data_IF_267723749988
#
_entry.id   IF_267723749988
#
_cell.length_a   1.000
_cell.length_b   1.000
_cell.length_c   1.000
_cell.angle_alpha   90.00
_cell.angle_beta   90.00
_cell.angle_gamma   90.00
#
_symmetry.space_group_name_H-M   'P 1'
#
loop_
_entity.id
_entity.type
_entity.pdbx_description
1 polymer ?
#
# COMPACT_ATOMS: atom_id res chain seq x y z
N UNK A 1 -35.45 -33.92 39.97
CA UNK A 1 -34.33 -34.19 39.36
C UNK A 1 -34.65 -32.96 38.13
N UNK A 2 -35.13 -32.81 37.46
CA UNK A 2 -35.18 -32.38 36.20
C UNK A 2 -35.26 -30.32 37.01
N UNK A 3 -35.88 -30.03 37.30
CA UNK A 3 -35.97 -28.65 38.53
C UNK A 3 -34.65 -28.01 38.69
N UNK A 4 -33.68 -28.79 39.21
CA UNK A 4 -32.32 -28.99 39.73
C UNK A 4 -31.54 -28.93 38.30
N UNK A 5 -31.60 -29.12 37.41
CA UNK A 5 -31.10 -29.32 36.08
C UNK A 5 -31.10 -27.99 34.91
N UNK A 6 -32.24 -27.75 34.93
CA UNK A 6 -32.44 -26.48 34.61
C UNK A 6 -32.11 -25.28 35.00
N UNK A 7 -32.23 -25.25 36.53
CA UNK A 7 -31.38 -24.57 37.32
C UNK A 7 -30.14 -24.17 37.32
N UNK A 8 -29.15 -25.36 37.25
CA UNK A 8 -27.75 -25.37 37.03
C UNK A 8 -27.65 -24.82 35.44
N UNK A 9 -28.31 -25.45 34.67
CA UNK A 9 -27.97 -24.66 33.45
C UNK A 9 -27.83 -23.48 33.45
N UNK A 10 -29.28 -22.79 33.75
CA UNK A 10 -29.49 -21.51 33.75
C UNK A 10 -28.41 -20.10 34.60
N UNK A 11 -27.90 -21.02 35.56
CA UNK A 11 -26.56 -20.35 36.69
C UNK A 11 -25.24 -20.31 35.77
N UNK A 12 -25.10 -21.69 34.94
CA UNK A 12 -24.11 -21.73 34.16
C UNK A 12 -24.13 -20.40 32.84
N UNK A 13 -25.05 -20.47 32.05
CA UNK A 13 -25.42 -19.41 31.64
C UNK A 13 -24.72 -18.55 32.23
N UNK A 14 -25.50 -17.81 33.19
CA UNK A 14 -25.05 -16.14 34.06
C UNK A 14 -23.93 -16.29 33.71
N UNK A 15 -23.36 -17.26 34.59
CA UNK A 15 -21.93 -17.26 34.72
C UNK A 15 -21.31 -16.77 33.59
N UNK A 16 -21.63 -17.05 32.17
CA UNK A 16 -20.39 -17.23 31.07
C UNK A 16 -20.74 -15.91 30.77
N UNK A 17 -21.83 -15.53 31.15
CA UNK A 17 -22.34 -13.81 30.52
C UNK A 17 -21.70 -13.04 31.42
N UNK A 18 -21.46 -12.86 32.60
CA UNK A 18 -20.44 -12.46 33.26
C UNK A 18 -18.96 -12.38 32.84
N UNK A 19 -18.56 -13.57 32.63
CA UNK A 19 -17.50 -13.86 32.21
C UNK A 19 -17.14 -13.01 30.85
N UNK A 20 -17.98 -13.07 29.58
CA UNK A 20 -17.90 -12.41 28.47
C UNK A 20 -17.83 -10.79 28.78
N UNK A 21 -18.66 -10.25 29.51
CA UNK A 21 -18.54 -9.00 30.03
C UNK A 21 -17.53 -8.37 30.39
N UNK A 22 -16.74 -9.13 31.64
CA UNK A 22 -15.38 -8.92 31.90
C UNK A 22 -14.20 -9.00 30.67
N UNK A 23 -14.49 -10.24 30.35
CA UNK A 23 -13.68 -10.02 29.09
C UNK A 23 -13.30 -8.89 28.24
N UNK A 24 -14.47 -8.29 27.37
CA UNK A 24 -14.55 -7.28 26.95
C UNK A 24 -14.14 -6.62 27.93
N UNK A 25 -14.58 -5.58 29.04
CA UNK A 25 -13.99 -4.59 29.50
C UNK A 25 -12.60 -4.61 30.09
N UNK A 26 -11.92 -5.90 30.00
CA UNK A 26 -10.88 -6.00 30.76
C UNK A 26 -9.37 -5.69 29.63
N UNK A 27 -9.80 -6.11 28.66
CA UNK A 27 -9.38 -6.53 27.07
C UNK A 27 -8.99 -4.87 26.88
N UNK A 28 -10.39 -3.69 26.92
CA UNK A 28 -10.17 -2.53 27.03
C UNK A 28 -9.13 -1.73 27.52
N UNK A 29 -9.26 -2.06 28.88
CA UNK A 29 -8.28 -1.83 30.28
C UNK A 29 -6.95 -1.61 29.22
N UNK A 30 -6.27 -0.32 30.22
CA UNK A 30 -5.01 0.11 30.26
C UNK A 30 -3.92 -0.70 30.39
N UNK A 31 -4.39 -1.74 31.78
CA UNK A 31 -3.65 -2.91 32.21
C UNK A 31 -3.58 -3.98 31.63
N UNK A 32 -4.38 -4.20 30.49
CA UNK A 32 -4.16 -5.33 29.22
C UNK A 32 -2.98 -4.81 27.95
N UNK A 33 -2.90 -3.58 27.88
CA UNK A 33 -1.93 -2.98 27.27
C UNK A 33 -0.65 -3.22 27.62
N UNK A 34 -0.04 -3.05 29.00
CA UNK A 34 1.40 -3.35 29.78
C UNK A 34 1.32 -4.92 29.73
N UNK A 35 0.04 -5.72 29.79
CA UNK A 35 0.59 -7.35 29.32
C UNK A 35 1.22 -7.14 27.90
N UNK A 36 0.66 -6.66 26.98
CA UNK A 36 0.44 -6.90 25.68
C UNK A 36 2.13 -6.77 25.18
N UNK A 37 2.69 -5.37 25.59
CA UNK A 37 3.70 -4.92 25.86
C UNK A 37 5.03 -5.63 26.44
N UNK A 38 4.50 -7.29 27.39
CA UNK A 38 5.19 -7.92 27.68
C UNK A 38 6.01 -6.74 29.20
N UNK A 39 5.28 -6.38 29.59
CA UNK A 39 6.12 -5.16 31.25
C UNK A 39 5.14 -4.66 31.77
N UNK A 40 4.46 -5.60 32.30
CA UNK A 40 3.26 -5.80 33.92
C UNK A 40 4.04 -5.13 34.77
N UNK A 41 3.44 -3.84 35.26
CA UNK A 41 3.77 -3.40 36.31
C UNK A 41 3.68 -4.02 37.36
N UNK A 42 4.30 -4.09 38.91
CA UNK A 42 3.98 -4.43 39.81
C UNK A 42 2.47 -4.00 40.54
N UNK A 43 2.04 -2.82 40.68
CA UNK A 43 0.82 -2.31 40.65
C UNK A 43 0.14 -3.20 39.67
N UNK A 44 0.21 -3.15 38.14
CA UNK A 44 -1.04 -3.80 37.31
C UNK A 44 -0.78 -5.84 37.35
N UNK A 45 0.21 -6.60 38.28
CA UNK A 45 -0.05 -7.60 38.81
C UNK A 45 -0.72 -7.72 39.69
N UNK A 46 -1.01 -6.67 40.64
CA UNK A 46 -1.39 -7.18 42.05
C UNK A 46 -3.05 -6.84 41.72
N UNK A 47 -3.52 -5.78 41.11
CA UNK A 47 -4.39 -5.29 40.64
C UNK A 47 -5.03 -6.48 39.97
N UNK A 48 -4.60 -7.40 38.92
CA UNK A 48 -4.89 -8.58 38.37
C UNK A 48 -4.93 -9.76 39.42
N UNK A 49 -3.88 -9.99 40.41
CA UNK A 49 -4.63 -10.44 41.39
C UNK A 49 -6.04 -11.02 42.32
N UNK A 50 -5.95 -8.99 42.18
CA UNK A 50 -7.11 -9.10 43.69
C UNK A 50 -8.47 -8.92 42.19
N UNK A 51 -8.36 -8.62 41.13
CA UNK A 51 -9.26 -8.96 39.71
C UNK A 51 -9.91 -10.04 39.62
N UNK A 52 -8.86 -10.72 39.41
CA UNK A 52 -9.07 -12.44 38.94
C UNK A 52 -9.62 -13.28 40.13
N UNK A 53 -9.02 -12.97 40.85
CA UNK A 53 -9.26 -13.32 42.48
C UNK A 53 -10.94 -13.28 42.87
N UNK A 54 -11.08 -11.83 42.76
CA UNK A 54 -12.79 -11.70 43.05
C UNK A 54 -13.81 -12.62 41.86
N UNK A 55 -13.36 -12.51 40.81
CA UNK A 55 -14.03 -13.64 39.73
C UNK A 55 -13.98 -15.21 40.11
N UNK A 56 -12.80 -15.58 41.20
CA UNK A 56 -12.80 -16.81 41.27
C UNK A 56 -13.64 -16.83 42.44
N UNK A 57 -13.86 -15.51 43.59
CA UNK A 57 -15.15 -16.04 44.81
C UNK A 57 -16.49 -15.58 43.82
N UNK A 58 -16.60 -14.76 43.42
CA UNK A 58 -18.08 -14.75 42.37
C UNK A 58 -18.10 -16.12 41.64
N UNK A 59 -17.13 -16.97 41.15
CA UNK A 59 -17.76 -18.41 40.97
C UNK A 59 -17.73 -19.07 41.70
N UNK A 60 -17.79 -19.07 42.95
CA UNK A 60 -18.13 -20.02 44.01
C UNK A 60 -19.28 -19.16 44.69
N UNK A 61 -19.84 -18.06 44.59
CA UNK A 61 -20.92 -17.53 45.32
C UNK A 61 -22.22 -17.90 44.29
N UNK A 62 -21.88 -17.69 43.19
CA UNK A 62 -22.78 -18.20 42.21
C UNK A 62 -23.09 -19.73 41.83
N UNK A 63 -22.47 -20.56 42.49
CA UNK A 63 -22.38 -22.41 42.58
C UNK A 63 -23.28 -22.46 42.89
N UNK A 64 -23.90 -23.62 42.45
CA UNK A 64 -25.44 -24.65 42.87
C UNK A 64 -24.70 -25.66 43.47
N UNK A 65 -24.46 -25.62 44.80
CA UNK A 65 -24.70 -27.10 45.35
C UNK A 65 -25.65 -28.39 45.34
N UNK A 66 -25.18 -29.28 44.71
CA UNK A 66 -25.64 -30.61 44.44
C UNK A 66 -25.11 -31.69 44.92
N UNK A 67 -25.80 -32.45 45.92
CA UNK A 67 -25.05 -33.93 46.70
C UNK A 67 -23.92 -33.23 47.45
N UNK A 68 -23.70 -32.25 48.29
CA UNK A 68 -22.68 -31.49 49.07
C UNK A 68 -21.50 -31.15 48.21
N UNK A 69 -21.47 -31.46 47.30
CA UNK A 69 -20.49 -30.69 46.24
C UNK A 69 -21.37 -29.57 45.54
N UNK A 70 -20.36 -28.55 45.14
CA UNK A 70 -20.59 -26.98 44.56
C UNK A 70 -20.10 -27.32 42.90
N UNK A 71 -21.04 -27.37 42.09
CA UNK A 71 -20.94 -26.84 40.68
C UNK A 71 -20.83 -25.80 40.34
N UNK A 72 -19.55 -24.91 39.93
CA UNK A 72 -19.10 -23.92 40.08
C UNK A 72 -17.83 -23.47 38.77
N UNK A 73 -17.85 -22.24 38.39
CA UNK A 73 -16.63 -22.28 37.88
C UNK A 73 -15.25 -21.18 38.18
N UNK A 74 -15.51 -21.11 39.23
CA UNK A 74 -14.19 -20.55 40.27
C UNK A 74 -12.29 -20.71 39.82
N UNK A 75 -12.11 -21.46 39.29
CA UNK A 75 -11.27 -21.60 38.79
C UNK A 75 -10.73 -21.28 37.24
N UNK A 76 -12.11 -20.74 36.63
CA UNK A 76 -11.76 -19.69 35.26
C UNK A 76 -10.91 -18.70 35.82
N UNK A 77 -10.75 -17.86 36.64
CA UNK A 77 -9.96 -16.47 37.01
C UNK A 77 -8.71 -16.51 37.18
N UNK A 78 -8.92 -17.69 38.10
CA UNK A 78 -6.69 -17.64 38.02
C UNK A 78 -6.65 -18.65 37.38
N UNK A 79 -6.91 -19.34 36.36
CA UNK A 79 -6.45 -20.24 35.56
C UNK A 79 -6.22 -19.18 33.86
N UNK A 80 -7.05 -17.83 33.98
CA UNK A 80 -6.97 -17.06 32.83
C UNK A 80 -5.86 -15.77 33.15
N UNK A 81 -5.69 -15.71 35.12
CA UNK A 81 -4.81 -14.90 34.95
C UNK A 81 -3.19 -15.41 34.94
N UNK A 82 -3.23 -16.80 35.27
CA UNK A 82 -1.97 -17.54 34.79
C UNK A 82 -1.13 -17.19 33.78
N UNK A 83 -2.47 -17.72 32.42
CA UNK A 83 -2.31 -17.33 31.10
C UNK A 83 -1.90 -16.22 30.78
N UNK A 84 -2.27 -15.12 31.23
CA UNK A 84 -2.24 -13.72 31.15
C UNK A 84 -0.63 -13.05 31.39
N UNK A 85 -0.49 -13.50 32.78
CA UNK A 85 0.60 -12.72 33.40
C UNK A 85 1.75 -13.81 34.57
N UNK A 86 1.43 -15.10 34.17
CA UNK A 86 2.23 -15.97 34.83
C UNK A 86 1.86 -16.80 35.87
N UNK A 87 2.61 -17.73 36.61
CA UNK A 87 2.45 -18.27 37.62
C UNK A 87 1.89 -17.65 38.80
N UNK A 88 2.85 -16.74 39.15
CA UNK A 88 2.70 -15.79 40.69
C UNK A 88 0.95 -15.04 40.51
N UNK A 89 0.45 -14.51 39.32
CA UNK A 89 -0.84 -13.86 39.10
C UNK A 89 -1.75 -14.72 39.49
N UNK A 90 -1.57 -16.25 38.54
CA UNK A 90 -2.43 -17.19 38.32
C UNK A 90 -3.00 -17.87 40.25
N UNK A 91 -1.32 -17.93 40.53
CA UNK A 91 -1.56 -18.30 42.35
C UNK A 91 -1.81 -17.70 43.17
N UNK A 92 -2.12 -16.13 43.04
CA UNK A 92 -2.47 -15.02 44.30
C UNK A 92 -4.15 -15.15 43.38
N UNK A 93 -3.93 -15.07 42.47
CA UNK A 93 -5.82 -14.76 42.09
C UNK A 93 -6.47 -16.76 42.99
N UNK A 94 -5.75 -17.45 42.79
CA UNK A 94 -6.28 -18.88 43.41
C UNK A 94 -6.54 -18.67 44.73
N UNK A 95 -5.15 -18.20 45.36
CA UNK A 95 -5.62 -18.36 46.69
C UNK A 95 -6.89 -17.44 47.46
N UNK A 96 -6.79 -16.22 46.55
CA UNK A 96 -8.43 -15.25 46.69
C UNK A 96 -9.63 -16.19 46.89
N UNK A 97 -9.35 -16.81 45.71
CA UNK A 97 -10.60 -17.72 45.70
C UNK A 97 -10.65 -18.70 46.37
N UNK A 98 -9.75 -19.47 46.52
CA UNK A 98 -9.69 -20.78 47.51
C UNK A 98 -10.01 -20.59 49.29
N UNK A 99 -9.16 -19.61 49.51
CA UNK A 99 -9.33 -19.11 50.93
C UNK A 99 -11.27 -18.78 50.64
N UNK A 100 -11.75 -18.26 50.09
CA UNK A 100 -12.80 -18.01 50.06
C UNK A 100 -13.74 -19.25 50.02
N UNK A 101 -13.89 -20.21 49.49
CA UNK A 101 -14.06 -21.48 49.03
C UNK A 101 -13.97 -22.07 50.68
N UNK A 102 -12.61 -22.06 51.25
CA UNK A 102 -12.27 -23.25 52.33
C UNK A 102 -13.00 -22.58 53.67
N UNK A 103 -13.68 -20.76 53.78
CA UNK A 103 -13.89 -20.25 54.91
C UNK A 103 -15.58 -21.10 54.71
N UNK A 104 -16.27 -21.42 53.44
CA UNK A 104 -17.68 -21.74 53.44
C UNK A 104 -17.64 -23.30 53.95
N UNK A 105 -16.68 -23.88 54.26
CA UNK A 105 -16.72 -25.36 55.11
C UNK A 105 -17.14 -26.01 53.83
N UNK A 106 -16.93 -27.49 54.63
CA UNK A 106 -18.11 -28.82 54.24
C UNK A 106 -16.80 -29.76 53.70
N UNK A 107 -17.60 -31.31 52.94
CA UNK A 107 -16.71 -32.12 52.46
C UNK A 107 -15.73 -31.78 51.31
N UNK A 108 -15.48 -30.86 50.90
CA UNK A 108 -14.29 -30.62 49.80
C UNK A 108 -13.72 -29.75 49.85
N UNK A 109 -14.16 -28.55 51.16
CA UNK A 109 -13.14 -27.88 51.38
C UNK A 109 -11.37 -27.71 51.09
N UNK A 110 -11.26 -28.46 51.35
CA UNK A 110 -9.64 -28.36 50.90
C UNK A 110 -8.97 -28.63 49.45
N UNK A 111 -10.12 -30.02 49.07
CA UNK A 111 -10.32 -30.12 47.19
C UNK A 111 -10.28 -28.34 46.63
N UNK A 112 -11.19 -27.82 47.03
CA UNK A 112 -11.85 -26.58 46.62
C UNK A 112 -10.92 -25.07 47.14
N UNK A 113 -10.01 -25.13 48.05
CA UNK A 113 -8.74 -24.49 48.44
C UNK A 113 -7.93 -24.78 47.24
N UNK A 114 -7.52 -26.20 47.01
CA UNK A 114 -5.96 -26.11 45.94
C UNK A 114 -6.68 -25.97 44.68
N UNK A 115 -7.50 -26.39 44.11
CA UNK A 115 -7.92 -26.26 42.91
C UNK A 115 -7.44 -25.03 41.95
N UNK A 116 -8.28 -23.90 42.80
CA UNK A 116 -8.30 -22.76 41.85
C UNK A 116 -6.14 -22.19 41.88
N UNK A 117 -5.83 -22.94 42.64
CA UNK A 117 -4.42 -22.52 43.03
C UNK A 117 -3.40 -23.06 41.96
N UNK A 118 -3.98 -24.68 41.94
CA UNK A 118 -3.33 -25.59 40.99
C UNK A 118 -3.60 -25.05 39.50
N UNK A 119 -5.14 -24.45 39.07
CA UNK A 119 -5.47 -24.07 38.06
C UNK A 119 -4.76 -22.81 37.88
N UNK A 120 -4.77 -21.85 38.14
CA UNK A 120 -3.76 -20.45 38.47
C UNK A 120 -2.19 -20.81 38.04
N UNK A 121 -1.55 -21.93 38.95
CA UNK A 121 0.04 -22.09 38.63
C UNK A 121 -0.23 -22.81 36.97
N UNK A 122 -0.82 -23.47 36.76
CA UNK A 122 -0.45 -24.59 35.33
C UNK A 122 -1.40 -23.39 33.88
N UNK A 123 -2.10 -22.61 34.16
CA UNK A 123 -2.37 -21.65 33.28
C UNK A 123 -1.05 -20.45 32.88
N UNK A 124 -0.05 -20.11 34.35
CA UNK A 124 1.14 -19.87 34.24
C UNK A 124 2.33 -20.38 33.48
N UNK A 125 2.37 -21.46 33.61
CA UNK A 125 3.02 -22.72 33.60
C UNK A 125 3.18 -22.33 31.56
N UNK A 126 2.31 -22.62 31.49
CA UNK A 126 1.56 -22.50 30.19
C UNK A 126 1.80 -21.30 29.35
N UNK A 127 2.09 -20.01 29.94
CA UNK A 127 2.05 -18.83 29.25
C UNK A 127 3.67 -18.76 29.26
N UNK A 128 4.93 -19.21 30.40
CA UNK A 128 6.15 -19.19 30.02
C UNK A 128 6.39 -20.47 29.07
N UNK A 129 6.02 -21.22 29.17
CA UNK A 129 6.06 -22.34 27.84
C UNK A 129 6.04 -21.67 26.61
N UNK A 130 5.17 -20.70 26.32
CA UNK A 130 4.68 -20.11 25.42
C UNK A 130 5.68 -18.48 24.77
N UNK A 131 6.73 -18.75 25.63
CA UNK A 131 7.64 -17.11 25.42
C UNK A 131 7.07 -16.41 25.95
N UNK A 132 6.30 -16.15 27.06
CA UNK A 132 5.08 -15.11 27.69
C UNK A 132 4.85 -14.32 26.23
N UNK A 133 4.26 -14.83 25.74
CA UNK A 133 3.20 -14.49 24.95
C UNK A 133 1.54 -15.17 24.91
N UNK A 134 0.60 -14.68 24.43
CA UNK A 134 -0.87 -15.70 24.88
C UNK A 134 -0.52 -15.75 23.80
N UNK A 135 -1.13 -17.24 24.75
CA UNK A 135 -1.56 -18.18 24.25
C UNK A 135 -2.67 -18.86 23.48
N UNK A 136 -2.54 -19.53 22.33
CA UNK A 136 -3.19 -19.76 21.44
C UNK A 136 -4.59 -20.23 21.59
N UNK A 137 -5.61 -19.48 20.85
CA UNK A 137 -7.36 -19.94 22.18
C UNK A 137 -7.61 -21.66 22.08
N UNK A 138 -6.77 -22.31 21.07
CA UNK A 138 -6.72 -23.64 20.69
C UNK A 138 -5.91 -24.79 21.51
N UNK A 139 -4.90 -24.22 21.83
CA UNK A 139 -4.13 -24.85 22.66
C UNK A 139 -3.90 -24.66 24.21
N UNK A 140 -4.84 -23.10 24.63
CA UNK A 140 -5.67 -22.72 26.10
C UNK A 140 -6.62 -23.62 26.18
N UNK A 141 -7.43 -23.86 25.75
CA UNK A 141 -8.66 -24.67 25.71
C UNK A 141 -8.45 -26.44 25.85
N UNK A 142 -7.88 -27.06 24.73
CA UNK A 142 -7.22 -28.35 25.58
C UNK A 142 -6.50 -28.36 26.37
N UNK A 143 -5.90 -27.60 26.95
CA UNK A 143 -4.74 -27.77 28.20
C UNK A 143 -5.67 -27.50 29.80
N UNK A 144 -6.82 -26.68 29.77
CA UNK A 144 -7.70 -26.68 30.66
C UNK A 144 -8.72 -27.27 30.63
N UNK A 145 -8.99 -27.64 29.46
CA UNK A 145 -9.85 -29.34 29.60
C UNK A 145 -9.06 -30.71 30.55
N UNK A 146 -7.59 -31.02 30.11
CA UNK A 146 -6.75 -32.11 30.54
C UNK A 146 -6.52 -30.82 32.18
N UNK A 147 -6.34 -29.80 32.50
CA UNK A 147 -6.28 -29.62 33.83
C UNK A 147 -7.57 -29.73 34.97
N UNK A 148 -8.53 -29.48 34.34
CA UNK A 148 -9.95 -29.90 35.02
C UNK A 148 -10.59 -30.95 35.09
N UNK A 149 -10.40 -31.84 34.13
CA UNK A 149 -10.23 -33.36 34.04
C UNK A 149 -9.25 -33.55 35.41
N UNK A 150 -8.08 -33.44 35.51
CA UNK A 150 -7.13 -34.08 36.70
C UNK A 150 -7.65 -33.41 38.20
N UNK A 151 -8.25 -32.31 38.05
CA UNK A 151 -8.68 -31.33 39.20
C UNK A 151 -9.72 -31.96 39.71
N UNK A 152 -10.95 -32.72 38.78
CA UNK A 152 -12.08 -32.96 39.23
C UNK A 152 -12.20 -34.14 39.30
N UNK A 153 -10.98 -35.38 38.82
CA UNK A 153 -10.60 -36.44 39.13
C UNK A 153 -9.95 -36.71 40.86
N UNK A 154 -9.20 -35.95 40.94
CA UNK A 154 -8.46 -36.04 42.08
C UNK A 154 -9.22 -35.50 43.24
N UNK A 155 -10.41 -34.73 42.97
CA UNK A 155 -11.59 -34.42 44.37
C UNK A 155 -12.62 -35.53 44.19
N UNK A 156 -12.82 -36.07 43.08
CA UNK A 156 -13.22 -37.29 43.22
C UNK A 156 -12.86 -38.57 44.43
N UNK A 157 -11.91 -39.09 43.98
CA UNK A 157 -10.85 -39.86 44.54
C UNK A 157 -10.69 -39.28 46.56
N UNK A 158 -10.53 -38.10 46.20
CA UNK A 158 -10.11 -38.14 47.70
C UNK A 158 -11.47 -37.76 48.68
N UNK A 159 -12.15 -36.97 48.02
CA UNK A 159 -13.90 -36.37 49.01
C UNK A 159 -14.66 -36.97 48.57
N UNK A 160 -15.14 -38.06 48.04
CA UNK A 160 -16.16 -38.61 47.46
C UNK A 160 -16.23 -40.28 47.89
N UNK A 161 -17.56 -40.35 48.59
CA UNK A 161 -17.88 -42.16 48.87
C UNK A 161 -17.77 -43.01 47.47
N UNK A 162 -17.15 -44.00 47.37
CA UNK A 162 -16.91 -44.61 46.63
C UNK A 162 -18.44 -44.90 45.68
N UNK A 163 -19.36 -45.32 46.34
CA UNK A 163 -21.33 -45.32 45.87
C UNK A 163 -21.43 -44.41 45.63
N UNK A 164 -21.22 -42.59 45.82
CA UNK A 164 -20.78 -41.66 44.75
C UNK A 164 -20.26 -41.15 43.58
N UNK A 165 -19.64 -42.37 43.04
CA UNK A 165 -18.88 -41.64 42.36
C UNK A 165 -19.00 -41.15 40.88
N UNK A 166 -20.07 -42.25 40.25
CA UNK A 166 -20.42 -42.00 39.23
C UNK A 166 -21.73 -41.01 38.76
N UNK A 167 -22.23 -40.67 40.05
CA UNK A 167 -23.42 -39.68 40.28
C UNK A 167 -22.46 -38.51 40.42
N UNK A 168 -21.50 -38.32 41.28
CA UNK A 168 -20.92 -36.86 41.44
C UNK A 168 -19.58 -36.12 40.13
N UNK A 169 -19.17 -37.51 39.66
CA UNK A 169 -18.66 -37.29 37.88
C UNK A 169 -19.58 -37.00 37.17
N UNK A 170 -20.62 -37.56 37.00
CA UNK A 170 -21.63 -36.99 35.51
C UNK A 170 -22.46 -35.64 36.06
N UNK A 171 -23.20 -35.28 37.21
CA UNK A 171 -23.81 -33.77 37.78
C UNK A 171 -22.97 -33.15 37.94
N UNK A 172 -21.88 -33.26 38.37
CA UNK A 172 -21.22 -32.23 38.73
C UNK A 172 -19.83 -32.43 38.43
N UNK A 173 -18.59 -33.08 37.64
CA UNK A 173 -17.36 -33.06 37.37
C UNK A 173 -17.45 -32.49 35.30
N UNK A 174 -18.76 -33.44 35.11
CA UNK A 174 -18.53 -33.10 33.54
C UNK A 174 -18.96 -31.53 32.79
N UNK A 175 -20.40 -31.00 33.58
CA UNK A 175 -20.83 -29.56 33.32
C UNK A 175 -19.88 -28.61 33.83
N UNK A 176 -18.61 -28.65 35.25
CA UNK A 176 -17.95 -28.24 35.54
C UNK A 176 -16.93 -27.56 34.17
N UNK A 177 -16.35 -28.95 33.65
CA UNK A 177 -15.16 -29.31 32.90
C UNK A 177 -15.73 -28.63 31.80
N UNK A 178 -17.21 -28.45 30.91
CA UNK A 178 -17.85 -28.17 29.72
C UNK A 178 -17.91 -26.20 30.39
N UNK A 179 -18.23 -26.00 30.73
CA UNK A 179 -18.39 -24.56 31.58
C UNK A 179 -17.07 -24.13 31.74
N UNK A 180 -16.12 -24.48 32.28
CA UNK A 180 -14.71 -23.80 32.51
C UNK A 180 -14.05 -23.93 30.72
N UNK A 181 -14.32 -24.66 29.79
CA UNK A 181 -13.81 -24.89 28.17
C UNK A 181 -14.59 -24.04 27.80
N UNK A 182 -15.64 -23.70 27.78
CA UNK A 182 -16.27 -22.72 27.01
C UNK A 182 -15.77 -21.21 27.63
N UNK A 183 -15.80 -21.14 28.59
CA UNK A 183 -15.30 -19.63 29.60
C UNK A 183 -14.18 -19.46 29.10
N UNK A 184 -12.81 -20.28 29.24
CA UNK A 184 -11.34 -20.24 28.48
C UNK A 184 -11.84 -19.49 27.33
N UNK A 185 -12.41 -20.47 26.54
CA UNK A 185 -12.37 -20.44 24.74
C UNK A 185 -13.21 -18.64 24.84
N UNK A 186 -14.45 -18.48 24.94
CA UNK A 186 -14.40 -17.43 24.56
C UNK A 186 -13.90 -15.73 25.19
N UNK A 187 -12.97 -16.28 26.34
CA UNK A 187 -12.11 -15.17 26.95
C UNK A 187 -10.71 -15.15 26.15
N UNK A 188 -10.14 -16.25 25.93
CA UNK A 188 -9.14 -16.27 24.94
C UNK A 188 -9.42 -15.88 23.57
N UNK A 189 -10.53 -16.34 22.85
CA UNK A 189 -10.91 -15.82 21.52
C UNK A 189 -11.18 -14.13 21.57
N UNK A 190 -11.86 -13.45 22.44
CA UNK A 190 -12.44 -12.13 22.61
C UNK A 190 -10.31 -11.45 22.84
N UNK A 191 -9.52 -12.01 23.47
CA UNK A 191 -7.99 -11.83 23.68
C UNK A 191 -7.78 -11.97 22.26
N UNK A 192 -7.96 -12.69 21.79
CA UNK A 192 -6.94 -13.23 20.48
C UNK A 192 -7.56 -12.27 19.21
N UNK A 193 -8.76 -12.08 19.17
CA UNK A 193 -9.75 -10.98 17.83
C UNK A 193 -9.44 -9.82 18.47
N UNK A 194 -8.84 -9.47 19.53
CA UNK A 194 -8.24 -7.85 20.02
C UNK A 194 -7.05 -7.59 19.58
N UNK A 195 -5.97 -8.54 19.55
CA UNK A 195 -4.76 -8.43 19.73
C UNK A 195 -4.61 -8.13 18.03
N UNK A 196 -5.44 -8.99 17.32
CA UNK A 196 -5.30 -9.08 15.76
C UNK A 196 -5.53 -7.39 14.88
N UNK A 197 -7.01 -7.24 15.71
CA UNK A 197 -7.33 -6.41 15.18
C UNK A 197 -6.20 -4.93 15.53
N UNK A 198 -5.36 -5.00 16.37
CA UNK A 198 -4.76 -3.75 17.00
C UNK A 198 -3.20 -4.34 15.59
N UNK A 199 -2.84 -5.35 15.31
CA UNK A 199 -1.68 -5.72 14.57
C UNK A 199 -2.01 -5.09 13.36
N UNK A 200 -3.21 -5.16 13.04
CA UNK A 200 -3.90 -5.20 11.70
C UNK A 200 -3.63 -3.22 11.44
N UNK A 201 -4.32 -2.83 12.74
CA UNK A 201 -4.46 -1.34 12.47
C UNK A 201 -3.15 -0.70 12.45
N UNK A 202 -2.02 -0.90 13.63
CA UNK A 202 -0.67 -0.80 13.32
C UNK A 202 0.46 -0.87 12.49
N UNK A 203 0.03 -2.01 11.50
CA UNK A 203 0.29 -2.05 10.18
C UNK A 203 -0.07 -1.56 8.69
N UNK A 204 -1.46 -1.04 9.11
CA UNK A 204 -1.71 -0.02 8.46
C UNK A 204 -1.70 1.21 8.64
N UNK A 205 -1.23 1.69 9.91
CA UNK A 205 -0.77 3.09 9.86
C UNK A 205 0.75 2.84 9.59
N UNK A 206 1.01 2.18 9.16
CA UNK A 206 2.74 1.68 8.90
C UNK A 206 2.68 2.38 7.71
N UNK A 207 2.04 1.36 6.75
CA UNK A 207 1.84 0.94 5.13
C UNK A 207 1.43 3.06 4.91
N UNK A 208 0.51 2.84 5.43
CA UNK A 208 0.02 4.34 5.28
C UNK A 208 1.25 5.62 5.31
N UNK A 209 1.65 6.13 6.13
CA UNK A 209 2.87 6.55 6.33
C UNK A 209 4.22 6.11 5.29
N UNK A 210 4.11 5.04 5.04
CA UNK A 210 5.41 4.67 3.83
C UNK A 210 4.53 4.96 2.26
N UNK A 211 3.63 5.01 2.50
CA UNK A 211 2.89 5.35 0.84
C UNK A 211 3.19 6.89 1.01
N UNK A 212 2.63 7.49 2.01
CA UNK A 212 2.49 9.33 2.19
C UNK A 212 4.15 9.50 1.96
N UNK A 213 5.33 8.97 2.41
CA UNK A 213 6.56 9.45 2.38
C UNK A 213 7.34 9.31 1.01
N UNK A 214 6.71 8.24 0.48
CA UNK A 214 6.87 8.03 -1.12
C UNK A 214 6.09 8.56 -2.23
N UNK A 215 5.23 9.14 -2.25
CA UNK A 215 4.11 10.85 -2.82
C UNK A 215 4.87 11.90 -2.73
N UNK A 216 5.46 11.60 -1.52
CA UNK A 216 6.17 13.44 -1.27
C UNK A 216 7.61 12.95 -2.09
N UNK A 217 8.03 12.06 -1.83
CA UNK A 217 9.91 11.87 -3.12
C UNK A 217 9.33 11.72 -4.12
N UNK A 218 8.00 11.45 -4.98
CA UNK A 218 7.67 11.71 -6.15
C UNK A 218 7.64 12.71 -6.72
N UNK A 219 6.70 13.29 -5.71
CA UNK A 219 6.04 14.80 -6.12
C UNK A 219 7.19 16.29 -6.19
N UNK A 220 8.62 15.97 -5.19
CA UNK A 220 9.62 16.43 -5.22
C UNK A 220 10.50 16.12 -6.30
N UNK A 221 10.46 15.18 -7.22
CA UNK A 221 11.10 14.59 -8.56
C UNK A 221 10.38 14.93 -9.10
N UNK A 222 9.02 15.21 -9.20
CA UNK A 222 8.13 15.60 -10.52
C UNK A 222 8.70 17.37 -10.42
N UNK A 223 8.61 18.25 -9.58
CA UNK A 223 9.12 19.54 -9.71
C UNK A 223 10.54 20.07 -9.81
N UNK A 224 11.54 19.16 -9.81
CA UNK A 224 12.68 19.12 -10.30
C UNK A 224 12.83 18.67 -11.50
N UNK A 225 12.00 17.48 -12.03
CA UNK A 225 11.79 17.22 -14.15
C UNK A 225 11.09 18.24 -14.46
N UNK A 226 10.18 19.05 -14.17
CA UNK A 226 9.67 20.56 -14.50
C UNK A 226 10.44 21.79 -14.87
N UNK A 227 11.35 21.74 -13.79
CA UNK A 227 12.56 22.80 -13.60
C UNK A 227 13.56 22.14 -15.22
N UNK A 228 13.50 21.15 -15.62
CA UNK A 228 14.37 20.59 -16.93
C UNK A 228 13.52 20.79 -17.97
N UNK A 229 12.13 21.23 -18.08
CA UNK A 229 11.63 21.59 -19.69
C UNK A 229 11.69 22.68 -19.52
N UNK A 230 11.14 23.72 -20.40
CA UNK A 230 11.07 25.03 -20.74
C UNK A 230 9.99 25.42 -20.13
N UNK A 231 10.23 26.11 -19.26
CA UNK A 231 9.03 27.17 -18.71
C UNK A 231 8.56 28.52 -19.93
N UNK A 232 9.31 28.68 -20.85
CA UNK A 232 8.80 29.42 -21.62
C UNK A 232 9.19 29.10 -22.96
N UNK A 233 8.15 29.12 -24.17
CA UNK A 233 9.25 28.77 -25.82
C UNK A 233 9.61 30.37 -26.13
N UNK A 234 10.74 30.29 -26.52
CA UNK A 234 11.32 31.46 -27.17
C UNK A 234 10.70 31.90 -28.32
N UNK A 235 10.33 33.55 -28.35
CA UNK A 235 9.38 33.78 -29.79
C UNK A 235 10.94 33.42 -30.50
N UNK A 236 10.32 32.55 -32.24
CA UNK A 236 11.30 32.71 -33.05
C UNK A 236 10.38 33.63 -34.32
N UNK A 237 11.41 34.25 -35.25
CA UNK A 237 10.97 35.21 -35.91
C UNK A 237 10.37 34.35 -37.15
N UNK A 238 9.34 34.74 -37.66
CA UNK A 238 8.72 34.28 -38.69
C UNK A 238 7.51 32.35 -38.35
N UNK A 239 7.72 32.32 -37.40
CA UNK A 239 6.90 31.14 -36.68
C UNK A 239 6.48 31.04 -35.73
N UNK A 240 5.64 30.76 -35.17
CA UNK A 240 4.51 30.71 -33.59
C UNK A 240 4.94 29.17 -33.61
N UNK A 241 5.90 29.05 -32.22
CA UNK A 241 5.74 27.44 -31.57
C UNK A 241 4.27 27.37 -30.34
N UNK A 242 4.00 26.38 -30.04
CA UNK A 242 3.45 26.00 -28.95
C UNK A 242 3.46 24.27 -28.47
N UNK A 243 3.93 24.51 -27.47
CA UNK A 243 4.57 22.35 -26.97
C UNK A 243 3.80 22.35 -25.69
N UNK A 244 3.29 21.32 -25.07
CA UNK A 244 3.04 20.93 -24.03
C UNK A 244 3.53 19.32 -23.59
N UNK A 245 3.39 19.12 -22.71
CA UNK A 245 3.60 17.60 -22.27
C UNK A 245 2.85 17.56 -20.61
N UNK A 246 1.57 16.36 -20.67
CA UNK A 246 1.20 16.27 -20.13
C UNK A 246 1.71 14.68 -19.47
N UNK A 247 2.34 14.78 -18.10
CA UNK A 247 3.03 13.20 -17.74
C UNK A 247 1.73 12.24 -17.58
N UNK A 248 1.93 11.28 -17.55
CA UNK A 248 0.80 10.00 -17.44
C UNK A 248 0.74 9.51 -15.89
N UNK A 249 1.83 9.88 -14.90
CA UNK A 249 2.78 9.76 -13.83
C UNK A 249 3.11 11.03 -12.97
N UNK A 250 2.90 10.96 -12.10
CA UNK A 250 4.22 12.19 -10.73
C UNK A 250 5.29 12.33 -12.08
N UNK A 251 6.16 11.35 -12.54
CA UNK A 251 7.42 11.93 -13.29
C UNK A 251 7.22 11.00 -14.75
N UNK A 252 7.48 11.82 -16.29
CA UNK A 252 7.15 11.14 -17.42
C UNK A 252 8.50 11.08 -18.06
N UNK A 253 8.73 10.09 -19.40
CA UNK A 253 10.07 10.04 -19.82
C UNK A 253 9.94 10.86 -21.28
N UNK A 254 8.44 11.36 -21.37
CA UNK A 254 8.77 12.63 -22.70
C UNK A 254 9.42 13.59 -22.35
N UNK A 255 9.60 14.52 -23.38
CA UNK A 255 10.15 15.99 -23.54
C UNK A 255 9.98 16.54 -24.57
N UNK A 256 10.20 17.85 -24.04
CA UNK A 256 10.38 18.64 -25.78
C UNK A 256 11.22 19.76 -25.28
N UNK A 257 12.00 20.39 -25.86
CA UNK A 257 12.68 21.75 -25.95
C UNK A 257 12.71 22.47 -27.06
N UNK A 258 12.64 24.06 -27.06
CA UNK A 258 12.82 24.88 -27.87
C UNK A 258 14.20 25.82 -27.57
N UNK A 259 15.02 25.70 -28.15
CA UNK A 259 16.35 26.71 -28.50
C UNK A 259 17.10 27.28 -28.67
N UNK A 260 17.05 28.29 -29.19
CA UNK A 260 17.88 29.46 -29.54
C UNK A 260 19.39 28.50 -29.76
N UNK A 261 19.93 28.55 -31.30
CA UNK A 261 21.31 27.65 -31.21
C UNK A 261 22.70 28.96 -31.70
N UNK A 262 22.37 30.17 -31.64
CA UNK A 262 23.12 31.60 -31.43
C UNK A 262 23.44 32.21 -30.19
N UNK A 263 24.45 32.31 -29.91
CA UNK A 263 25.47 32.41 -29.26
C UNK A 263 25.33 34.24 -28.54
N UNK A 264 25.52 34.56 -30.12
CA UNK A 264 25.69 36.27 -30.23
C UNK A 264 23.98 36.83 -30.46
N UNK A 265 23.92 37.80 -29.39
CA UNK A 265 22.36 38.50 -29.49
C UNK A 265 22.10 39.06 -30.78
N UNK A 266 22.66 38.88 -31.78
CA UNK A 266 22.74 39.73 -33.08
C UNK A 266 21.82 39.37 -34.07
N UNK A 267 22.01 37.98 -34.38
CA UNK A 267 21.24 37.29 -35.26
C UNK A 267 20.27 35.81 -34.73
N UNK A 268 19.06 36.48 -34.50
CA UNK A 268 18.34 34.63 -33.53
C UNK A 268 17.92 33.97 -34.90
N UNK A 269 19.07 33.42 -35.86
CA UNK A 269 18.55 33.07 -37.22
C UNK A 269 17.74 31.86 -37.07
N UNK A 270 18.66 30.84 -35.92
CA UNK A 270 18.43 29.70 -36.07
C UNK A 270 17.91 29.12 -34.69
N UNK A 271 16.70 28.36 -34.87
CA UNK A 271 15.97 27.42 -33.61
C UNK A 271 16.15 26.02 -33.49
N UNK A 272 16.28 25.45 -32.59
CA UNK A 272 16.25 23.95 -32.65
C UNK A 272 15.04 23.74 -32.15
N UNK A 273 14.38 22.47 -32.22
CA UNK A 273 13.45 22.44 -32.08
C UNK A 273 13.56 20.36 -31.53
N UNK A 274 13.17 19.74 -30.53
CA UNK A 274 13.21 18.80 -29.98
C UNK A 274 11.88 18.04 -29.51
N UNK A 275 11.52 16.84 -29.74
CA UNK A 275 10.34 16.13 -28.97
C UNK A 275 11.04 14.95 -28.77
N UNK A 276 10.78 14.16 -28.01
CA UNK A 276 11.36 12.54 -27.54
C UNK A 276 10.41 11.79 -26.52
N UNK A 277 10.71 10.79 -26.44
CA UNK A 277 9.94 9.94 -25.39
C UNK A 277 10.98 9.02 -25.23
N UNK A 278 11.41 8.37 -24.20
CA UNK A 278 12.21 7.50 -23.31
C UNK A 278 11.43 6.21 -22.72
N UNK A 279 12.14 5.42 -23.76
CA UNK A 279 11.53 3.91 -23.41
C UNK A 279 11.77 3.39 -21.55
N UNK A 280 10.68 2.97 -21.35
CA UNK A 280 10.38 3.15 -19.74
C UNK A 280 9.48 4.36 -18.91
N UNK A 281 9.11 3.36 -18.07
CA UNK A 281 8.27 5.08 -17.03
C UNK A 281 8.70 5.52 -15.83
N UNK A 282 8.36 5.99 -15.00
CA UNK A 282 8.91 6.78 -13.92
C UNK A 282 10.21 7.46 -13.45
N UNK A 283 10.71 7.38 -12.09
CA UNK A 283 11.91 7.70 -11.53
C UNK A 283 12.61 7.46 -13.12
N UNK A 284 12.84 5.93 -13.11
CA UNK A 284 14.34 5.65 -14.11
C UNK A 284 14.33 6.99 -15.45
N UNK A 285 13.11 6.70 -16.10
CA UNK A 285 13.06 7.32 -17.56
C UNK A 285 12.98 8.64 -17.44
N UNK A 286 12.67 9.70 -16.59
CA UNK A 286 13.09 10.79 -15.86
C UNK A 286 14.47 11.52 -16.14
N UNK A 287 15.06 10.72 -15.09
CA UNK A 287 16.40 11.13 -14.93
C UNK A 287 17.12 10.69 -16.61
N UNK A 288 16.88 9.60 -17.20
CA UNK A 288 17.27 9.40 -18.58
C UNK A 288 16.76 10.63 -19.67
N UNK A 289 16.03 11.16 -19.81
CA UNK A 289 15.01 12.25 -19.99
C UNK A 289 16.02 13.22 -20.12
N UNK A 290 16.24 13.64 -18.48
CA UNK A 290 16.82 14.71 -18.21
C UNK A 290 18.85 14.67 -18.71
N UNK A 291 19.01 13.46 -18.57
CA UNK A 291 20.70 13.16 -19.37
C UNK A 291 20.45 13.44 -20.90
N UNK A 292 19.40 12.72 -21.56
CA UNK A 292 19.57 12.78 -22.92
C UNK A 292 19.15 14.31 -23.92
N UNK A 293 18.05 14.90 -22.92
CA UNK A 293 18.11 16.41 -23.42
C UNK A 293 19.15 17.55 -22.97
N UNK A 294 19.77 16.87 -21.84
CA UNK A 294 20.89 18.03 -21.14
C UNK A 294 22.44 17.59 -22.81
N UNK A 295 22.32 16.33 -22.88
CA UNK A 295 23.44 16.02 -24.10
C UNK A 295 23.67 16.42 -25.33
N UNK A 296 21.92 16.46 -25.59
CA UNK A 296 21.27 16.96 -26.95
C UNK A 296 21.59 18.52 -27.11
N UNK A 297 21.53 19.08 -26.42
CA UNK A 297 21.52 20.61 -26.17
C UNK A 297 23.01 21.15 -25.59
N UNK A 298 23.44 20.91 -25.38
CA UNK A 298 25.18 21.05 -25.10
C UNK A 298 25.37 20.32 -26.14
N UNK A 299 25.61 19.51 -27.12
CA UNK A 299 25.57 19.36 -28.75
C UNK A 299 25.70 19.92 -29.51
N UNK A 300 24.59 20.21 -29.73
CA UNK A 300 23.33 21.68 -30.52
C UNK A 300 24.16 22.56 -30.46
N UNK A 301 25.12 23.11 -29.46
CA UNK A 301 25.84 24.35 -29.38
C UNK A 301 27.05 24.00 -30.42
N UNK A 302 27.27 23.09 -30.42
CA UNK A 302 28.87 22.37 -30.88
C UNK A 302 28.59 22.36 -32.57
N UNK A 303 27.61 21.88 -32.83
CA UNK A 303 27.63 21.41 -34.48
C UNK A 303 26.12 21.90 -34.93
N UNK A 304 26.01 22.56 -36.33
CA UNK A 304 25.48 23.38 -36.89
C UNK A 304 24.51 22.08 -37.55
N UNK A 305 24.81 20.73 -38.10
CA UNK A 305 24.18 19.87 -38.43
C UNK A 305 23.34 18.66 -37.53
N UNK A 306 21.81 19.28 -38.07
CA UNK A 306 21.36 18.03 -36.78
C UNK A 306 21.98 16.26 -37.26
N UNK A 307 22.41 15.68 -38.01
CA UNK A 307 22.86 14.50 -38.40
C UNK A 307 24.15 14.48 -37.63
N UNK A 308 25.30 15.47 -37.31
CA UNK A 308 26.21 15.92 -36.11
C UNK A 308 26.20 15.74 -34.87
N UNK A 309 25.10 16.70 -34.81
CA UNK A 309 24.77 17.09 -33.16
C UNK A 309 24.13 15.42 -32.64
N UNK A 310 23.54 14.22 -33.71
CA UNK A 310 22.47 13.30 -32.99
C UNK A 310 23.54 12.17 -32.99
N UNK A 311 24.18 11.79 -33.52
CA UNK A 311 25.42 11.18 -34.01
C UNK A 311 26.80 11.34 -32.72
N UNK A 312 26.92 12.42 -32.40
CA UNK A 312 28.03 12.90 -31.13
C UNK A 312 26.97 12.42 -30.15
N UNK A 313 25.64 12.69 -29.66
CA UNK A 313 24.92 12.76 -28.80
C UNK A 313 25.23 10.79 -28.32
N UNK A 314 24.44 10.56 -29.50
CA UNK A 314 24.63 8.99 -29.41
C UNK A 314 25.52 8.33 -28.61
N UNK A 315 26.74 7.55 -28.79
CA UNK A 315 27.11 7.02 -27.98
C UNK A 315 27.48 7.45 -26.78
N UNK A 316 27.14 8.53 -26.30
CA UNK A 316 26.93 9.37 -24.58
C UNK A 316 25.90 8.84 -24.09
N UNK A 317 24.68 8.90 -24.77
CA UNK A 317 23.57 8.52 -24.06
C UNK A 317 23.77 6.49 -24.20
N UNK A 318 23.90 6.04 -25.06
CA UNK A 318 24.20 4.53 -25.10
C UNK A 318 25.17 4.20 -23.80
N UNK A 319 26.53 4.49 -23.83
CA UNK A 319 27.19 4.78 -22.82
C UNK A 319 26.51 4.58 -21.16
N UNK A 320 25.55 5.84 -21.36
CA UNK A 320 24.93 5.66 -20.08
C UNK A 320 23.58 4.97 -19.56
N UNK A 321 23.40 3.90 -20.53
CA UNK A 321 21.71 3.43 -20.64
C UNK A 321 22.73 2.00 -20.29
N UNK A 322 22.90 1.93 -18.48
CA UNK A 322 23.16 0.55 -18.50
C UNK A 322 21.79 -0.30 -18.21
N UNK A 323 20.52 -0.14 -18.45
CA UNK A 323 19.13 -1.10 -18.48
C UNK A 323 18.94 -0.83 -19.36
N UNK A 324 19.57 -0.51 -20.80
CA UNK A 324 19.05 -1.21 -22.45
C UNK A 324 18.22 -0.20 -22.52
N UNK A 325 18.03 1.07 -21.46
CA UNK A 325 16.66 2.04 -22.22
C UNK A 325 17.77 3.30 -23.71
N UNK A 326 16.77 3.77 -24.05
CA UNK A 326 16.75 4.12 -25.75
C UNK A 326 15.97 5.18 -25.39
N UNK A 327 15.75 6.54 -26.26
CA UNK A 327 15.26 7.39 -26.66
C UNK A 327 14.29 7.67 -28.23
N UNK A 328 13.21 7.55 -28.24
CA UNK A 328 13.53 7.98 -29.86
C UNK A 328 12.98 9.32 -29.92
N UNK A 329 13.64 10.19 -30.72
CA UNK A 329 13.96 11.57 -30.64
C UNK A 329 13.93 11.94 -32.26
N UNK A 330 12.95 13.25 -31.97
CA UNK A 330 12.94 14.08 -32.95
C UNK A 330 13.86 15.53 -32.96
N UNK A 331 14.85 15.57 -33.63
CA UNK A 331 15.92 17.22 -33.42
C UNK A 331 15.76 17.60 -34.91
N UNK A 332 14.83 19.07 -34.93
CA UNK A 332 15.26 19.87 -36.22
C UNK A 332 15.59 21.50 -35.95
N UNK A 333 16.01 21.83 -36.73
CA UNK A 333 16.77 23.25 -36.91
C UNK A 333 16.20 23.51 -37.72
N UNK A 334 15.54 25.14 -37.28
CA UNK A 334 14.91 26.02 -38.12
C UNK A 334 15.68 27.49 -38.49
N UNK A 335 16.36 27.20 -39.97
CA UNK A 335 16.45 28.85 -40.33
C UNK A 335 15.52 29.74 -40.96
N UNK A 336 15.50 30.46 -39.76
CA UNK A 336 14.64 31.81 -40.41
C UNK A 336 14.73 32.72 -41.31
N UNK A 337 15.87 32.78 -41.93
CA UNK A 337 16.17 33.34 -42.93
C UNK A 337 15.73 32.42 -44.40
N UNK A 338 15.93 31.23 -44.56
CA UNK A 338 15.62 30.73 -45.45
C UNK A 338 14.54 29.95 -45.53
N UNK A 339 13.65 30.04 -44.82
CA UNK A 339 12.50 28.89 -44.24
C UNK A 339 12.88 27.90 -44.36
N UNK A 340 13.48 27.20 -43.94
CA UNK A 340 14.27 25.80 -43.94
C UNK A 340 14.12 25.15 -42.44
N UNK A 341 13.14 24.23 -42.67
CA UNK A 341 13.44 22.83 -41.20
C UNK A 341 14.33 21.72 -41.73
N UNK A 342 15.82 21.74 -41.42
CA UNK A 342 16.38 20.76 -41.32
C UNK A 342 16.42 19.38 -40.16
N UNK A 343 16.72 18.34 -40.53
CA UNK A 343 16.29 17.38 -39.30
C UNK A 343 16.70 15.97 -38.92
N UNK A 344 16.59 15.22 -38.03
CA UNK A 344 16.65 14.29 -37.66
C UNK A 344 15.62 13.56 -37.24
N UNK A 345 14.89 12.45 -37.67
CA UNK A 345 13.94 11.62 -36.82
C UNK A 345 14.44 10.49 -36.58
N UNK A 346 15.13 9.88 -35.29
CA UNK A 346 15.76 9.16 -34.48
C UNK A 346 14.76 7.98 -34.06
N UNK A 347 13.98 7.62 -34.61
CA UNK A 347 12.71 6.35 -34.52
C UNK A 347 11.74 7.04 -33.99
N UNK A 348 11.46 8.25 -33.68
CA UNK A 348 10.15 9.01 -33.29
C UNK A 348 8.87 9.04 -34.22
N UNK A 349 7.66 9.00 -33.68
CA UNK A 349 6.56 9.15 -34.42
C UNK A 349 6.44 10.36 -35.39
N UNK A 350 6.57 9.85 -36.83
CA UNK A 350 6.84 10.74 -37.64
C UNK A 350 6.22 12.16 -38.05
N UNK A 351 6.61 13.31 -37.83
CA UNK A 351 5.71 14.85 -37.41
C UNK A 351 5.03 15.06 -38.87
N UNK A 352 3.81 15.08 -38.60
CA UNK A 352 2.86 15.05 -39.64
C UNK A 352 2.97 17.10 -39.85
N UNK A 353 3.07 17.33 -41.03
CA UNK A 353 2.85 18.52 -42.01
C UNK A 353 1.46 18.45 -42.79
N UNK A 354 1.49 19.67 -42.58
CA UNK A 354 -0.16 20.34 -42.98
C UNK A 354 0.24 21.72 -44.21
N UNK A 355 0.49 21.48 -45.62
CA UNK A 355 0.91 22.52 -46.46
C UNK A 355 -0.11 23.15 -46.43
N UNK A 356 -0.44 24.36 -46.44
CA UNK A 356 -0.59 25.73 -46.92
C UNK A 356 -1.75 25.67 -48.18
N UNK A 357 -2.89 25.62 -48.28
CA UNK A 357 -3.88 25.88 -49.48
C UNK A 357 -4.15 23.92 -49.87
N UNK A 358 -3.60 22.89 -49.40
CA UNK A 358 -4.14 21.47 -49.25
C UNK A 358 -4.10 21.04 -48.14
N UNK A 359 -5.05 19.16 -48.31
CA UNK A 359 -5.46 19.03 -47.51
C UNK A 359 -4.92 17.67 -46.63
N UNK A 360 -3.49 17.89 -48.06
CA UNK A 360 -2.83 16.09 -48.04
C UNK A 360 -2.04 16.58 -46.64
N UNK A 361 -1.68 15.33 -46.01
CA UNK A 361 -0.62 15.53 -44.96
C UNK A 361 0.97 14.84 -45.22
N UNK A 362 1.94 15.36 -45.36
CA UNK A 362 3.04 14.74 -45.41
C UNK A 362 3.69 14.64 -44.49
N UNK A 363 4.23 13.49 -43.86
CA UNK A 363 5.36 12.80 -42.87
C UNK A 363 6.37 13.12 -43.04
N UNK A 364 7.16 13.43 -41.87
CA UNK A 364 8.66 13.31 -42.38
C UNK A 364 9.39 11.85 -41.47
N UNK A 365 9.78 11.67 -42.70
CA UNK A 365 10.12 10.28 -42.09
C UNK A 365 11.21 10.14 -41.38
N UNK A 366 11.86 8.59 -41.08
CA UNK A 366 12.60 8.35 -40.51
C UNK A 366 13.72 8.33 -40.88
N UNK A 367 15.45 8.64 -40.35
CA UNK A 367 16.35 9.09 -40.77
C UNK A 367 17.49 8.78 -40.12
N UNK A 368 17.36 7.61 -38.88
CA UNK A 368 17.90 6.77 -37.98
C UNK A 368 17.24 6.14 -36.82
N UNK A 369 17.95 5.02 -36.37
CA UNK A 369 17.19 4.27 -35.48
C UNK A 369 17.20 5.31 -33.67
N UNK A 370 16.74 5.29 -32.84
CA UNK A 370 16.46 5.35 -31.20
C UNK A 370 17.83 5.56 -31.09
N UNK A 371 18.01 6.93 -30.11
CA UNK A 371 19.15 7.44 -29.86
C UNK A 371 19.46 6.18 -28.32
N UNK A 372 20.96 5.69 -28.29
CA UNK A 372 21.35 4.97 -27.44
C UNK A 372 20.41 3.52 -27.48
N UNK A 373 19.98 3.32 -28.50
CA UNK A 373 19.54 1.68 -28.91
C UNK A 373 21.05 1.38 -29.34
N UNK A 374 21.63 1.88 -30.28
CA UNK A 374 23.18 1.06 -30.86
C UNK A 374 24.01 2.16 -30.90
N UNK A 375 25.34 1.91 -29.90
CA UNK A 375 26.46 2.84 -29.70
C UNK A 375 26.65 3.35 -31.21
N UNK A 376 26.80 2.61 -32.43
CA UNK A 376 27.76 2.80 -33.55
C UNK A 376 26.17 3.18 -34.60
N UNK A 377 24.87 3.94 -34.03
CA UNK A 377 24.47 3.96 -35.22
C UNK A 377 24.83 5.18 -36.11
N UNK A 378 24.35 5.00 -37.48
CA UNK A 378 24.52 6.32 -37.92
C UNK A 378 23.12 7.21 -38.60
N UNK A 379 23.09 8.53 -38.50
CA UNK A 379 22.14 9.25 -38.48
C UNK A 379 22.30 9.94 -39.36
N UNK A 380 21.00 10.54 -40.31
CA UNK A 380 21.50 10.94 -42.25
C UNK A 380 20.39 12.30 -41.24
N UNK A 381 20.40 13.18 -42.20
CA UNK A 381 19.70 14.45 -42.17
C UNK A 381 18.81 14.53 -43.33
N UNK A 382 17.17 15.37 -43.28
CA UNK A 382 16.54 16.06 -44.45
C UNK A 382 16.13 16.98 -44.12
N UNK A 383 15.80 17.69 -45.09
CA UNK A 383 15.40 19.15 -45.30
C UNK A 383 14.29 19.46 -46.08
N UNK A 384 13.52 20.20 -45.50
CA UNK A 384 11.97 20.68 -45.77
C UNK A 384 11.99 21.88 -45.87
N UNK A 385 11.80 22.70 -47.60
CA UNK A 385 11.29 23.78 -47.29
C UNK A 385 9.93 24.29 -47.03
N UNK A 386 9.52 25.22 -46.03
CA UNK A 386 8.86 26.02 -45.41
C UNK A 386 7.94 27.07 -46.22
N UNK A 387 7.04 27.08 -46.10
CA UNK A 387 6.04 28.57 -47.03
C UNK A 387 4.88 28.93 -45.75
N UNK A 388 5.33 30.22 -45.87
CA UNK A 388 4.03 30.77 -44.89
C UNK A 388 2.66 30.12 -44.63
N UNK A 389 1.65 29.49 -43.60
CA UNK A 389 0.54 28.93 -43.47
C UNK A 389 1.01 27.43 -43.16
N UNK A 390 2.36 26.60 -43.69
CA UNK A 390 2.37 25.78 -42.71
C UNK A 390 2.40 25.60 -42.17
N UNK A 391 1.65 23.96 -41.33
CA UNK A 391 1.47 23.85 -40.03
C UNK A 391 2.29 22.37 -39.53
N UNK A 392 3.33 22.35 -38.79
CA UNK A 392 4.10 21.00 -38.47
C UNK A 392 3.37 20.76 -36.77
N UNK A 393 2.73 19.42 -36.80
CA UNK A 393 2.67 18.38 -35.81
C UNK A 393 3.33 17.57 -35.43
N UNK A 394 4.80 17.51 -34.34
CA UNK A 394 5.17 16.65 -33.65
C UNK A 394 4.38 16.38 -32.49
N UNK A 395 4.24 15.12 -31.95
CA UNK A 395 3.74 14.61 -30.97
C UNK A 395 4.72 13.00 -30.82
N UNK A 396 3.97 12.05 -29.48
CA UNK A 396 5.17 11.14 -28.67
C UNK A 396 3.36 10.29 -29.10
N UNK A 397 3.73 8.80 -28.88
CA UNK A 397 3.01 7.74 -29.20
C UNK A 397 1.16 8.06 -28.15
N UNK A 398 1.58 8.34 -26.72
CA UNK A 398 0.28 9.03 -25.62
C UNK A 398 -0.45 9.97 -26.22
N UNK A 399 -0.74 10.39 -27.35
CA UNK A 399 -1.66 11.16 -28.00
C UNK A 399 -2.35 9.74 -28.97
N UNK A 400 -1.43 8.98 -30.26
CA UNK A 400 -2.53 8.31 -30.73
C UNK A 400 -2.60 6.72 -29.99
N UNK A 401 -1.55 6.66 -29.27
CA UNK A 401 -2.43 5.19 -27.97
C UNK A 401 -3.30 5.48 -27.29
N UNK A 402 -4.00 6.54 -26.91
CA UNK A 402 -4.91 7.48 -26.29
C UNK A 402 -6.16 6.35 -26.25
N UNK A 403 -6.60 5.77 -25.51
CA UNK A 403 -8.01 4.57 -25.15
C UNK A 403 -9.31 4.84 -24.82
N UNK A 404 -10.34 4.58 -25.63
CA UNK A 404 -11.95 5.11 -24.84
C UNK A 404 -12.06 3.86 -23.97
N UNK A 405 -13.35 4.02 -23.53
CA UNK A 405 -13.78 3.04 -22.85
C UNK A 405 -14.24 1.81 -23.99
N UNK A 406 -14.51 1.60 -24.95
CA UNK A 406 -14.51 0.49 -26.02
C UNK A 406 -13.34 -0.07 -25.89
N UNK A 407 -12.18 0.50 -25.53
CA UNK A 407 -10.77 -0.22 -26.18
C UNK A 407 -10.22 -0.29 -27.35
N UNK A 408 -11.00 1.35 -28.06
CA UNK A 408 -10.58 1.78 -29.29
C UNK A 408 -8.85 2.84 -28.99
N UNK A 409 -8.12 2.87 -29.88
CA UNK A 409 -7.10 3.91 -30.14
C UNK A 409 -7.78 5.09 -30.50
N UNK A 410 -6.85 6.44 -29.87
CA UNK A 410 -7.10 7.52 -31.01
C UNK A 410 -6.65 7.60 -32.45
N UNK A 411 -5.42 6.97 -32.72
CA UNK A 411 -4.53 6.78 -33.93
C UNK A 411 -4.78 7.96 -35.02
N UNK A 412 -3.47 8.01 -35.75
CA UNK A 412 -3.47 9.08 -36.22
C UNK A 412 -4.71 9.84 -37.27
N UNK A 413 -5.55 9.41 -37.75
CA UNK A 413 -6.53 9.59 -38.46
C UNK A 413 -7.21 10.35 -37.87
N UNK A 414 -7.49 10.24 -36.55
CA UNK A 414 -7.86 11.48 -35.67
C UNK A 414 -7.41 12.72 -35.07
N UNK A 415 -6.07 12.60 -35.26
CA UNK A 415 -4.91 13.49 -35.25
C UNK A 415 -4.79 14.42 -36.72
N UNK A 416 -5.25 14.40 -37.41
CA UNK A 416 -5.39 14.52 -38.99
C UNK A 416 -6.66 15.32 -39.06
N UNK A 417 -7.62 14.85 -38.89
CA UNK A 417 -8.62 15.47 -38.70
C UNK A 417 -8.72 16.60 -38.21
N UNK A 418 -8.56 16.50 -36.86
CA UNK A 418 -8.17 18.30 -36.16
C UNK A 418 -7.34 19.08 -36.66
N UNK A 419 -6.05 18.75 -37.14
CA UNK A 419 -5.04 19.34 -37.82
C UNK A 419 -5.63 20.08 -38.56
N UNK A 420 -6.37 19.46 -39.67
CA UNK A 420 -7.11 20.09 -40.97
C UNK A 420 -8.23 21.30 -40.28
N UNK A 421 -8.75 20.70 -39.13
CA UNK A 421 -9.83 21.56 -38.90
C UNK A 421 -9.56 22.63 -38.04
N UNK A 422 -8.40 23.36 -37.20
CA UNK A 422 -8.12 23.97 -36.79
C UNK A 422 -6.59 24.79 -37.30
N UNK A 423 -5.90 24.66 -38.47
CA UNK A 423 -5.09 25.19 -39.07
C UNK A 423 -4.72 26.10 -38.87
N UNK A 424 -6.47 27.18 -39.02
CA UNK A 424 -6.83 28.91 -39.11
C UNK A 424 -5.89 29.21 -37.90
N UNK A 425 -6.09 28.36 -36.80
CA UNK A 425 -5.59 28.69 -35.40
C UNK A 425 -4.13 29.31 -34.93
N UNK A 426 -3.87 29.72 -33.88
CA UNK A 426 -2.37 30.07 -33.70
C UNK A 426 -2.28 28.73 -33.19
N UNK A 427 -0.89 28.31 -32.98
CA UNK A 427 -0.07 27.36 -32.65
C UNK A 427 -0.74 26.60 -31.24
N UNK A 428 -0.80 27.60 -30.09
CA UNK A 428 -1.28 27.20 -29.03
C UNK A 428 -2.82 26.67 -29.14
N UNK A 429 -3.55 27.40 -29.70
CA UNK A 429 -4.85 26.97 -29.83
C UNK A 429 -5.15 25.43 -30.53
N UNK A 430 -4.19 24.96 -31.89
CA UNK A 430 -4.30 24.14 -32.05
C UNK A 430 -3.91 22.98 -30.99
N UNK A 431 -2.43 23.16 -30.31
CA UNK A 431 -2.62 22.20 -29.31
C UNK A 431 -3.39 22.09 -28.42
N UNK A 432 -4.32 23.23 -27.91
CA UNK A 432 -4.99 22.85 -27.03
C UNK A 432 -6.16 22.33 -27.06
N UNK A 433 -6.65 22.31 -28.80
CA UNK A 433 -7.75 21.70 -29.58
C UNK A 433 -7.20 20.28 -29.31
N UNK A 434 -6.66 19.48 -29.97
CA UNK A 434 -5.68 18.26 -29.89
C UNK A 434 -5.90 17.39 -28.94
N UNK A 435 -5.53 18.42 -27.80
CA UNK A 435 -5.05 17.54 -25.89
C UNK A 435 -6.55 17.60 -25.73
N UNK A 436 -7.81 18.10 -25.85
CA UNK A 436 -8.86 18.42 -25.54
C UNK A 436 -9.45 17.26 -26.08
N UNK A 437 -9.61 17.12 -27.21
CA UNK A 437 -9.49 15.84 -28.37
C UNK A 437 -9.17 14.70 -27.69
N UNK A 438 -8.34 14.58 -27.27
CA UNK A 438 -7.65 13.50 -26.80
C UNK A 438 -8.35 12.82 -25.89
N UNK A 439 -8.41 13.68 -24.51
CA UNK A 439 -9.31 14.07 -23.68
C UNK A 439 -10.41 13.48 -23.50
N UNK A 440 -11.62 14.06 -24.63
CA UNK A 440 -12.98 14.01 -24.76
C UNK A 440 -12.94 12.38 -25.18
N UNK A 441 -12.24 11.56 -26.12
CA UNK A 441 -12.20 10.52 -26.32
C UNK A 441 -11.50 9.58 -25.63
N UNK A 442 -10.57 10.00 -24.70
CA UNK A 442 -10.35 8.40 -23.45
C UNK A 442 -11.67 8.99 -22.74
N UNK A 443 -12.31 9.72 -22.28
CA UNK A 443 -14.19 9.77 -21.28
C UNK A 443 -13.11 9.66 -20.24
N UNK A 444 -13.73 8.23 -19.49
CA UNK A 444 -12.87 8.35 -18.01
C UNK A 444 -12.08 7.13 -17.90
N UNK A 445 -11.59 6.94 -18.93
CA UNK A 445 -10.39 5.67 -18.97
C UNK A 445 -8.82 7.07 -18.53
N UNK A 446 -7.93 6.02 -17.73
CA UNK A 446 -6.77 6.39 -16.96
C UNK A 446 -5.81 6.99 -17.87
N UNK A 447 -5.11 7.90 -17.85
CA UNK A 447 -4.02 8.53 -19.40
C UNK A 447 -2.86 6.89 -18.92
N UNK A 448 -2.79 6.39 -19.86
CA UNK A 448 -1.77 5.22 -20.19
C UNK A 448 -0.34 5.77 -20.43
N UNK A 449 -0.22 6.60 -21.09
CA UNK A 449 1.13 6.60 -21.21
C UNK A 449 1.86 8.72 -21.34
N UNK A 450 2.59 9.07 -21.41
CA UNK A 450 2.84 10.33 -21.70
C UNK A 450 2.63 11.26 -22.52
N UNK A 451 1.70 12.35 -22.20
CA UNK A 451 1.56 13.40 -23.69
C UNK A 451 1.82 14.06 -23.88
N UNK A 452 3.12 14.38 -25.19
CA UNK A 452 3.75 15.47 -25.54
C UNK A 452 3.33 15.52 -26.96
N UNK A 453 3.29 17.28 -27.10
CA UNK A 453 2.89 17.65 -28.08
C UNK A 453 3.17 18.94 -28.95
N UNK A 454 4.15 19.64 -30.06
CA UNK A 454 4.30 20.22 -30.09
C UNK A 454 3.77 20.82 -31.42
N UNK A 455 3.44 22.00 -31.76
CA UNK A 455 2.77 23.37 -33.16
C UNK A 455 3.76 23.87 -33.56
N UNK A 456 3.96 23.37 -34.42
CA UNK A 456 5.00 24.56 -35.28
C UNK A 456 4.14 25.69 -36.75
N UNK A 457 3.95 26.50 -36.73
CA UNK A 457 3.36 27.81 -37.72
C UNK A 457 3.86 28.05 -38.19
N UNK A 458 3.91 27.84 -39.60
CA UNK A 458 4.93 29.44 -40.04
C UNK A 458 3.92 30.47 -40.86
N UNK A 459 4.54 31.67 -40.08
CA UNK A 459 3.75 33.48 -40.06
C UNK A 459 3.84 33.83 -41.43
#
# INVERSE_FOLDING_TARGET
>A
MESNIIQSIITLFQMICVIIVFAYLFTRSRYFLEILEKRPSLKTKILLIVVFGLLSVYGTISGVTLNGAVLNVRDIGPFIAGLCCGPWVGIGAGIIGGLYRCAQGGPYMYTGLIAPILAGFLGGVMYLANKRELVPTRIAVIFVALVECLISLIAIIVATPVSQFVTIATVVAIPMIITTVVGVFIFSTIMQNLLDERKMKLEKEKLEFEMARKNAELQIAAEIQRNFLPETIPTTQGFDIAAKSIPAKEVGGDFFDVMPLEVIPMSNTRTGIMIADVSGKGVPAALFMALSRIVVRVTAMWFKKPSEVISFANPIIANNSKTGMFVTLFYGVIDNETRTLTYVNAGHNPPLVLRQGTVEIEELNLTGVAVGALEDAEYTQEELQLSSGDVIVLYTDGITEAVNDHEEMFEVPRLIDIIQKTRNLSSQEIADEIISAVFAFSGTQPQFDDITLMVVKVS
#
